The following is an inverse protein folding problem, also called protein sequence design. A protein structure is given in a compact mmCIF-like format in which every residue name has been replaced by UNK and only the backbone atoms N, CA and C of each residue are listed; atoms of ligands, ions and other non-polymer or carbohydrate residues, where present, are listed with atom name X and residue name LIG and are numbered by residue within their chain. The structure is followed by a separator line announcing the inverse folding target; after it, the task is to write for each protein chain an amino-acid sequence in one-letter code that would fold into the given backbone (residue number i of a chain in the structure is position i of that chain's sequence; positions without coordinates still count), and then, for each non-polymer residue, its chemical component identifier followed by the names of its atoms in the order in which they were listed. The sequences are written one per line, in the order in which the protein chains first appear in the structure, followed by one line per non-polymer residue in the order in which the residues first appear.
data_IF_042291289573
#
_entry.id   IF_042291289573
#
_cell.length_a   1.000
_cell.length_b   1.000
_cell.length_c   1.000
_cell.angle_alpha   90.00
_cell.angle_beta   90.00
_cell.angle_gamma   90.00
#
_symmetry.space_group_name_H-M   'P 1'
#
loop_
_entity.id
_entity.type
_entity.pdbx_description
1 polymer ?
#
# COMPACT_ATOMS: atom_id res chain seq x y z
N UNK A 1 8.20 0.34 13.36
CA UNK A 1 6.94 0.81 13.75
C UNK A 1 5.69 0.14 14.06
N UNK A 2 5.56 -0.80 13.07
CA UNK A 2 4.81 -1.34 13.30
C UNK A 2 4.56 -2.31 13.73
N UNK A 3 5.46 -3.33 13.85
CA UNK A 3 6.07 -4.43 15.31
C UNK A 3 6.06 -3.53 16.59
N UNK A 4 6.04 -2.42 16.91
CA UNK A 4 6.16 -1.55 18.02
C UNK A 4 4.59 -1.72 18.55
N UNK A 5 3.86 -1.11 17.36
CA UNK A 5 2.09 -0.97 17.67
C UNK A 5 1.54 -2.23 18.34
N UNK A 6 2.23 -3.37 17.35
CA UNK A 6 1.82 -4.63 17.24
C UNK A 6 2.12 -5.55 18.93
N UNK A 7 2.74 -4.96 19.16
CA UNK A 7 3.73 -5.40 20.88
C UNK A 7 3.42 -4.53 21.71
N UNK A 8 2.88 -2.63 21.84
CA UNK A 8 2.38 -2.56 22.62
C UNK A 8 0.91 -2.33 22.74
N UNK A 9 0.17 -2.48 21.53
CA UNK A 9 -1.32 -2.56 21.55
C UNK A 9 -1.54 -3.34 20.47
N UNK A 10 -1.75 -4.70 20.82
CA UNK A 10 -2.32 -5.78 20.45
C UNK A 10 -3.36 -5.66 19.61
N UNK A 11 -4.63 -5.17 20.34
CA UNK A 11 -5.93 -4.84 19.76
C UNK A 11 -6.34 -4.06 18.70
N UNK A 12 -5.36 -3.30 18.25
CA UNK A 12 -4.89 -1.85 17.37
C UNK A 12 -4.94 -2.20 16.44
N UNK A 13 -6.12 -2.12 15.27
CA UNK A 13 -6.45 -2.63 14.40
C UNK A 13 -5.55 -1.19 13.18
N UNK A 14 -5.06 -1.73 12.54
CA UNK A 14 -3.79 -0.80 11.23
C UNK A 14 -4.05 -0.48 9.71
N UNK A 15 -3.90 0.53 9.66
CA UNK A 15 -4.22 0.42 7.99
C UNK A 15 -2.54 1.40 7.71
N UNK A 16 -2.29 0.80 6.15
CA UNK A 16 -1.10 0.96 6.01
C UNK A 16 -1.50 1.83 4.62
N UNK A 17 -0.67 2.97 4.69
CA UNK A 17 -1.04 3.85 3.34
C UNK A 17 0.37 4.01 2.76
N UNK A 18 0.36 4.69 1.81
CA UNK A 18 1.33 4.92 0.93
C UNK A 18 1.46 5.80 -0.50
N UNK A 19 2.45 6.52 -0.54
CA UNK A 19 2.28 7.55 -2.02
C UNK A 19 3.12 7.67 -2.51
N UNK A 20 3.34 7.02 -4.15
CA UNK A 20 4.97 7.45 -4.94
C UNK A 20 5.72 6.57 -4.20
N UNK A 21 6.48 6.49 -3.97
CA UNK A 21 7.98 6.21 -2.82
C UNK A 21 7.32 5.37 -1.74
N UNK A 22 6.73 6.30 -1.40
CA UNK A 22 5.72 5.33 0.29
C UNK A 22 4.46 3.87 -0.06
N UNK A 23 4.05 4.31 -1.20
CA UNK A 23 3.51 3.04 -1.95
C UNK A 23 4.43 1.93 -1.84
N UNK A 24 5.58 2.28 -2.53
CA UNK A 24 6.92 0.75 -3.18
C UNK A 24 7.32 0.18 -1.50
N UNK A 25 7.62 0.93 -0.54
CA UNK A 25 7.74 0.70 0.78
C UNK A 25 6.69 -0.56 1.35
N UNK A 26 5.65 0.12 1.01
CA UNK A 26 4.18 -0.81 1.85
C UNK A 26 4.37 -1.95 1.22
N UNK A 27 4.51 -2.05 -0.30
CA UNK A 27 4.48 -2.68 -1.17
C UNK A 27 5.49 -3.73 -0.62
N UNK A 28 6.24 -3.65 -0.94
CA UNK A 28 7.72 -4.45 -0.42
C UNK A 28 7.63 -4.73 1.08
N UNK A 29 7.30 -4.42 1.90
CA UNK A 29 6.88 -5.24 3.14
C UNK A 29 6.07 -6.13 3.48
N UNK A 30 4.78 -6.09 2.54
CA UNK A 30 3.88 -6.73 2.63
C UNK A 30 4.14 -7.20 1.23
N UNK A 31 4.92 -7.83 0.50
CA UNK A 31 4.21 -8.85 -0.34
C UNK A 31 5.88 -9.51 -0.82
N UNK A 32 6.67 -9.17 -0.11
CA UNK A 32 7.63 -10.08 0.05
C UNK A 32 8.01 -11.19 1.26
N UNK A 33 8.33 -12.14 1.04
CA UNK A 33 8.08 -12.76 2.37
C UNK A 33 9.09 -12.88 3.08
N UNK A 34 10.57 -12.52 2.63
CA UNK A 34 11.73 -12.13 2.68
C UNK A 34 12.63 -11.09 2.38
N UNK A 35 13.53 -10.70 3.07
CA UNK A 35 14.38 -9.58 3.42
C UNK A 35 14.82 -9.05 1.91
N UNK A 36 14.12 -8.03 1.44
CA UNK A 36 14.71 -7.70 0.10
C UNK A 36 15.27 -6.36 0.24
N UNK A 37 15.86 -6.04 -1.24
CA UNK A 37 17.22 -4.73 -0.88
C UNK A 37 17.30 -3.55 0.05
N UNK A 38 17.72 -3.76 1.13
CA UNK A 38 17.41 -2.41 1.70
C UNK A 38 16.14 -2.38 2.95
N UNK A 39 15.90 -3.82 3.12
CA UNK A 39 14.94 -4.49 3.75
C UNK A 39 15.27 -5.34 4.92
N UNK A 40 15.68 -5.27 5.67
CA UNK A 40 16.37 -6.52 6.67
C UNK A 40 15.67 -6.77 7.83
N UNK A 41 14.03 -6.33 7.61
CA UNK A 41 13.66 -6.65 8.68
C UNK A 41 12.22 -6.67 8.49
N UNK A 42 11.71 -7.56 7.59
CA UNK A 42 9.99 -7.86 7.38
C UNK A 42 9.31 -8.21 7.94
N UNK A 43 8.18 -7.82 8.12
CA UNK A 43 7.27 -7.76 8.85
C UNK A 43 6.79 -9.48 9.25
N UNK A 44 6.78 -9.30 10.91
CA UNK A 44 6.28 -11.18 11.22
C UNK A 44 5.21 -11.55 10.99
N UNK A 45 5.23 -13.20 10.84
CA UNK A 45 3.96 -14.17 10.46
C UNK A 45 2.52 -13.37 10.85
N UNK A 46 2.28 -12.85 12.09
CA UNK A 46 1.32 -12.78 12.57
C UNK A 46 0.82 -10.77 12.18
N UNK A 47 1.50 -10.60 11.45
CA UNK A 47 1.13 -9.12 11.20
C UNK A 47 -0.12 -8.83 10.35
N UNK A 48 -0.68 -10.32 9.06
CA UNK A 48 -1.63 -9.88 8.77
C UNK A 48 -3.41 -9.53 9.63
N UNK A 49 -2.72 -10.60 11.24
CA UNK A 49 -3.51 -10.22 11.68
C UNK A 49 -4.30 -8.70 12.52
N UNK A 50 -3.12 -7.99 12.53
CA UNK A 50 -3.30 -6.58 12.84
C UNK A 50 -3.58 -5.72 11.85
N UNK A 51 -3.11 -6.07 10.54
CA UNK A 51 -3.08 -5.18 9.66
C UNK A 51 -4.81 -5.42 8.58
N UNK A 52 -5.64 -4.06 9.40
CA UNK A 52 -6.91 -4.41 8.50
C UNK A 52 -7.30 -3.87 7.00
N UNK A 53 -6.30 -3.02 6.47
CA UNK A 53 -6.49 -2.58 5.69
C UNK A 53 -4.93 -1.62 4.58
N UNK A 54 -4.79 -1.83 3.54
CA UNK A 54 -3.90 -0.89 3.18
C UNK A 54 -4.01 -0.45 1.80
N UNK A 55 -4.10 1.05 1.64
CA UNK A 55 -4.29 2.01 0.23
C UNK A 55 -2.49 2.07 0.14
N UNK A 56 -2.69 2.25 -1.55
CA UNK A 56 -1.47 3.01 -1.65
C UNK A 56 -1.92 4.05 -3.07
N UNK A 57 -1.21 4.25 -3.06
CA UNK A 57 -1.57 5.55 -4.45
C UNK A 57 -0.41 5.82 -5.43
N UNK A 58 -0.18 5.49 -6.77
CA UNK A 58 0.51 6.34 -7.22
C UNK A 58 1.84 4.88 -7.35
N UNK A 59 1.71 4.18 -7.10
CA UNK A 59 2.58 2.70 -6.66
C UNK A 59 3.83 2.02 -7.70
N UNK A 60 5.13 2.66 -7.57
CA UNK A 60 5.71 2.60 -8.75
C UNK A 60 6.53 0.75 -8.62
N UNK A 61 6.15 -0.21 -7.91
CA UNK A 61 5.69 -1.62 -8.09
C UNK A 61 4.60 -2.08 -8.71
N UNK A 62 3.53 -0.90 -9.08
CA UNK A 62 2.19 -1.64 -9.69
C UNK A 62 3.23 -1.39 -11.72
N UNK A 63 4.16 -0.79 -12.01
CA UNK A 63 4.44 -0.18 -12.78
C UNK A 63 4.71 -1.61 -13.80
N UNK A 64 5.82 -2.64 -12.70
CA UNK A 64 7.08 -3.57 -13.18
C UNK A 64 5.61 -5.28 -12.66
N UNK A 65 4.44 -4.83 -12.66
CA UNK A 65 3.45 -5.73 -12.72
C UNK A 65 3.51 -6.18 -11.38
N UNK A 66 3.48 -5.58 -10.36
CA UNK A 66 3.45 -6.19 -8.92
C UNK A 66 3.11 -5.25 -8.06
N UNK A 67 1.46 -5.32 -8.87
CA UNK A 67 0.54 -4.12 -7.64
C UNK A 67 0.03 -4.61 -6.30
N UNK A 68 0.02 -3.79 -4.91
CA UNK A 68 -0.04 -4.77 -3.85
C UNK A 68 -1.32 -5.79 -3.89
N UNK A 69 -2.34 -4.82 -4.89
CA UNK A 69 -3.65 -6.03 -4.86
C UNK A 69 -3.10 -7.83 -5.17
N UNK A 70 -1.89 -7.50 -5.77
CA UNK A 70 -1.53 -9.53 -6.18
C UNK A 70 -0.63 -9.71 -5.05
N UNK A 71 -0.90 -8.93 -4.04
CA UNK A 71 -0.29 -10.07 -2.79
C UNK A 71 -1.41 -11.35 -2.42
N UNK A 72 -0.89 -12.48 -1.90
CA UNK A 72 -1.61 -13.37 -1.71
C UNK A 72 -2.59 -13.60 0.10
N UNK A 73 -1.92 -12.61 0.56
CA UNK A 73 -2.26 -12.20 1.93
C UNK A 73 -2.89 -10.98 2.03
N UNK A 74 -2.69 -9.84 1.47
CA UNK A 74 -2.95 -8.74 1.72
C UNK A 74 -3.92 -8.27 0.50
N UNK A 75 -4.21 -8.56 -0.62
CA UNK A 75 -4.52 -8.30 -1.68
C UNK A 75 -6.26 -7.90 -1.72
N UNK A 76 -6.72 -8.75 -0.96
CA UNK A 76 -8.35 -8.72 -0.62
C UNK A 76 -8.98 -7.39 0.25
N UNK A 77 -7.46 -7.12 0.90
CA UNK A 77 -7.67 -5.80 1.88
C UNK A 77 -6.70 -4.48 1.76
N UNK A 78 -6.43 -4.53 0.46
CA UNK A 78 -5.30 -3.79 -0.44
C UNK A 78 -6.24 -2.80 -1.87
N UNK A 79 -5.86 -1.35 -1.25
CA UNK A 79 -6.77 -0.61 -2.75
C UNK A 79 -4.88 0.27 -3.20
N UNK A 80 -5.00 -0.40 -4.33
CA UNK A 80 -3.85 0.55 -5.30
C UNK A 80 -4.41 1.07 -6.22
N UNK A 81 -4.33 2.59 -6.06
CA UNK A 81 -4.82 3.31 -6.88
C UNK A 81 -3.64 3.82 -7.97
N UNK A 82 -4.04 4.16 -9.46
CA UNK A 82 -3.28 4.63 -10.47
C UNK A 82 -3.71 5.36 -11.38
N UNK A 83 -3.89 6.81 -11.40
CA UNK A 83 -4.54 7.66 -11.96
C UNK A 83 -4.09 7.29 -13.24
N UNK A 84 -5.07 7.41 -14.34
CA UNK A 84 -4.71 7.33 -16.06
C UNK A 84 -3.88 8.32 -16.55
N UNK A 85 -2.64 8.08 -17.06
CA UNK A 85 -1.54 8.86 -17.26
C UNK A 85 -0.70 9.27 -16.16
N UNK A 86 -0.47 8.47 -15.12
CA UNK A 86 0.06 8.92 -14.15
C UNK A 86 1.99 7.87 -14.28
N UNK A 87 3.06 8.37 -14.63
CA UNK A 87 4.35 7.66 -15.11
C UNK A 87 4.64 6.71 -13.90
N UNK A 88 4.65 7.18 -12.60
CA UNK A 88 4.80 6.31 -11.94
C UNK A 88 4.75 4.90 -11.61
N UNK A 89 3.07 4.80 -11.66
CA UNK A 89 2.71 3.48 -11.32
C UNK A 89 1.88 2.96 -13.25
N UNK A 90 2.15 3.41 -14.04
CA UNK A 90 1.76 2.77 -15.36
C UNK A 90 2.79 3.88 -16.72
N UNK A 91 2.54 3.15 -17.72
CA UNK A 91 3.38 3.55 -19.10
C UNK A 91 3.14 5.24 -19.60
N UNK A 92 1.83 6.14 -18.80
CA UNK A 92 1.64 7.33 -19.37
C UNK A 92 2.58 8.43 -18.78
N UNK A 93 2.35 9.33 -19.39
CA UNK A 93 3.66 10.48 -19.33
C UNK A 93 2.82 11.70 -18.63
N UNK A 94 2.02 11.62 -17.76
CA UNK A 94 1.33 13.27 -16.88
C UNK A 94 1.67 13.23 -15.40
N UNK A 95 2.26 13.81 -15.53
CA UNK A 95 2.84 14.10 -14.60
C UNK A 95 1.92 14.62 -13.36
N UNK A 96 1.22 15.83 -14.10
CA UNK A 96 -0.26 16.54 -13.27
C UNK A 96 -1.19 15.50 -12.52
N UNK A 97 -0.70 14.05 -13.32
CA UNK A 97 -1.85 13.06 -12.87
C UNK A 97 -1.31 12.06 -11.64
N UNK A 98 0.17 12.14 -11.61
CA UNK A 98 1.03 11.49 -10.20
C UNK A 98 0.29 12.59 -8.83
N UNK A 99 0.24 13.47 -9.22
CA UNK A 99 -0.47 14.81 -8.30
C UNK A 99 -2.00 14.71 -7.21
N UNK A 100 -2.62 14.30 -8.41
CA UNK A 100 -4.07 14.42 -8.50
C UNK A 100 -4.72 13.56 -7.87
N UNK A 101 -4.38 12.40 -6.97
CA UNK A 101 -5.38 11.55 -6.37
C UNK A 101 -6.50 12.58 -4.87
N UNK A 102 -5.82 13.41 -4.36
CA UNK A 102 -6.83 13.73 -3.86
C UNK A 102 -8.06 14.69 -4.59
N UNK A 103 -7.15 15.78 -6.14
CA UNK A 103 -8.53 16.32 -6.49
C UNK A 103 -9.23 15.63 -7.55
N UNK A 104 -8.89 14.38 -8.03
CA UNK A 104 -9.63 12.93 -8.58
C UNK A 104 -10.22 12.35 -7.89
N UNK A 105 -10.56 12.36 -6.83
CA UNK A 105 -11.14 11.68 -5.96
C UNK A 105 -10.72 10.55 -5.49
N UNK A 106 -9.26 10.09 -5.52
CA UNK A 106 -9.20 8.87 -5.01
C UNK A 106 -8.71 8.73 -3.58
N UNK A 107 -8.47 9.74 -2.93
CA UNK A 107 -8.45 9.54 -1.41
C UNK A 107 -9.67 9.55 -0.91
N UNK A 108 -10.31 10.20 -1.69
CA UNK A 108 -11.88 9.73 -1.11
C UNK A 108 -12.68 8.32 -1.27
N UNK A 109 -11.82 7.52 -2.74
CA UNK A 109 -12.42 6.22 -2.94
C UNK A 109 -11.41 5.35 -1.87
N UNK A 110 -10.32 5.50 -1.60
CA UNK A 110 -9.52 4.78 -0.61
C UNK A 110 -10.18 4.68 1.26
N UNK A 111 -10.66 6.25 0.84
CA UNK A 111 -11.50 6.58 2.85
C UNK A 111 -12.45 5.46 2.94
N UNK A 112 -13.57 5.33 1.74
CA UNK A 112 -14.35 4.31 1.72
C UNK A 112 -13.92 3.18 1.31
N UNK A 113 -13.02 2.57 0.61
CA UNK A 113 -12.73 1.31 0.96
C UNK A 113 -12.23 0.82 2.20
N UNK A 114 -11.22 1.70 3.22
CA UNK A 114 -10.76 1.38 4.32
C UNK A 114 -11.47 1.13 5.28
N UNK A 115 -12.72 1.71 5.12
CA UNK A 115 -13.75 2.27 5.80
C UNK A 115 -14.77 1.15 6.34
N UNK A 116 -14.98 0.44 4.89
CA UNK A 116 -16.11 -0.69 4.66
C UNK A 116 -14.91 -1.87 5.16
N UNK A 117 -13.95 -1.80 5.80
CA UNK A 117 -12.84 -3.15 6.14
C UNK A 117 -12.67 -2.64 7.97
N UNK A 118 -13.11 -1.96 8.33
CA UNK A 118 -12.74 -1.12 9.73
C UNK A 118 -13.75 -1.72 10.79
#
# INVERSE_FOLDING_TARGET
HIQYVMNTCPDTRLVLGGYSQGAAIVDVITSVPFPAIGFNNPLPPDAPDHIAALAVFGNPTAKVGLPLTSSPVYGFKAIDLCNGGDPVCSDGNSVPAHRSYGADGGANQAAAFVANLL
#
